data_IF_574640762492
#
_entry.id   IF_574640762492
#
_cell.length_a   1.000
_cell.length_b   1.000
_cell.length_c   1.000
_cell.angle_alpha   90.00
_cell.angle_beta   90.00
_cell.angle_gamma   90.00
#
_symmetry.space_group_name_H-M   'P 1'
#
loop_
_entity.id
_entity.type
_entity.pdbx_description
1 polymer ?
#
# COMPACT_ATOMS: atom_id res chain seq x y z
N UNK A 1 -26.09 2.64 -3.05
CA UNK A 1 -25.16 1.36 -2.68
C UNK A 1 -24.55 0.57 -3.91
N UNK A 2 -25.01 1.68 -4.62
CA UNK A 2 -25.17 1.13 -6.78
C UNK A 2 -23.57 2.02 -6.79
N UNK A 3 -23.37 3.29 -6.55
CA UNK A 3 -22.33 4.33 -6.60
C UNK A 3 -21.51 3.88 -6.18
N UNK A 4 -20.84 3.18 -4.81
CA UNK A 4 -19.51 2.11 -4.43
C UNK A 4 -18.78 1.70 -5.90
N UNK A 5 -19.53 1.04 -5.97
CA UNK A 5 -19.44 -0.43 -7.35
C UNK A 5 -18.95 0.61 -8.56
N UNK A 6 -19.68 1.81 -8.92
CA UNK A 6 -19.60 2.32 -10.19
C UNK A 6 -18.06 3.46 -9.92
N UNK A 7 -18.07 3.76 -8.25
CA UNK A 7 -16.35 4.27 -8.25
C UNK A 7 -15.53 3.73 -8.73
N UNK A 8 -15.18 2.45 -7.48
CA UNK A 8 -14.09 1.53 -7.91
C UNK A 8 -14.00 0.77 -9.04
N UNK A 9 -14.98 0.88 -10.08
CA UNK A 9 -14.94 0.51 -11.20
C UNK A 9 -14.02 1.94 -12.25
N UNK A 10 -14.51 3.09 -12.32
CA UNK A 10 -14.30 3.83 -12.90
C UNK A 10 -12.58 4.49 -12.22
N UNK A 11 -12.37 4.39 -11.36
CA UNK A 11 -10.84 4.73 -10.54
C UNK A 11 -10.04 3.58 -10.43
N UNK A 12 -10.51 2.16 -10.72
CA UNK A 12 -9.46 0.84 -10.65
C UNK A 12 -8.18 1.14 -10.98
N UNK A 13 -8.10 2.05 -12.00
CA UNK A 13 -6.65 1.83 -12.31
C UNK A 13 -5.94 2.55 -11.42
N UNK A 14 -6.02 4.10 -11.16
CA UNK A 14 -6.04 4.99 -10.21
C UNK A 14 -5.78 4.45 -8.97
N UNK A 15 -6.49 4.07 -8.55
CA UNK A 15 -6.44 3.19 -7.16
C UNK A 15 -5.55 2.14 -7.08
N UNK A 16 -5.32 1.30 -7.83
CA UNK A 16 -4.41 0.40 -8.21
C UNK A 16 -2.56 1.05 -8.26
N UNK A 17 -2.86 2.17 -8.66
CA UNK A 17 -1.04 2.48 -9.15
C UNK A 17 -0.90 3.46 -7.46
N UNK A 18 -1.59 3.69 -6.69
CA UNK A 18 -1.51 4.69 -5.54
C UNK A 18 -0.90 3.37 -4.63
N UNK A 19 -1.79 1.86 -4.71
CA UNK A 19 -1.55 1.13 -3.38
C UNK A 19 -0.32 0.38 -4.08
N UNK A 20 -0.04 0.25 -5.74
CA UNK A 20 1.37 0.29 -5.73
C UNK A 20 2.45 1.04 -5.31
N UNK A 21 2.36 2.42 -5.39
CA UNK A 21 3.20 3.53 -4.81
C UNK A 21 3.40 3.43 -3.41
N UNK A 22 2.17 3.43 -2.59
CA UNK A 22 2.17 2.60 -1.30
C UNK A 22 2.85 1.83 -1.07
N UNK A 23 3.11 0.62 -1.44
CA UNK A 23 3.61 -0.57 -1.16
C UNK A 23 5.33 -0.51 -1.83
N UNK A 24 5.71 -0.09 -2.82
CA UNK A 24 6.96 0.42 -3.74
C UNK A 24 8.05 1.20 -2.70
N UNK A 25 7.40 2.06 -2.66
CA UNK A 25 8.41 3.38 -1.83
C UNK A 25 8.51 2.54 -0.33
N UNK A 26 7.47 2.41 0.29
CA UNK A 26 8.36 2.04 1.29
C UNK A 26 8.83 0.70 1.97
N UNK A 27 8.63 0.14 0.91
CA UNK A 27 9.27 -1.15 1.05
C UNK A 27 10.98 -1.67 0.96
N UNK A 28 11.42 -0.08 -0.33
CA UNK A 28 13.09 0.13 -0.33
C UNK A 28 13.64 0.80 1.24
N UNK A 29 12.55 1.40 1.43
CA UNK A 29 13.14 1.86 2.93
C UNK A 29 13.35 0.73 3.91
N UNK A 30 12.18 -0.01 4.02
CA UNK A 30 11.98 -1.26 4.65
C UNK A 30 12.91 -1.98 5.07
N UNK A 31 13.55 -2.04 3.57
CA UNK A 31 14.56 -2.90 3.61
C UNK A 31 15.89 -2.61 3.91
N UNK A 32 16.42 -1.26 4.51
CA UNK A 32 17.27 -0.79 4.41
C UNK A 32 17.32 -0.64 6.13
N UNK A 33 16.24 -0.51 6.68
CA UNK A 33 15.20 0.18 8.08
C UNK A 33 15.67 -1.25 8.97
N UNK A 34 15.34 -2.73 8.39
CA UNK A 34 15.72 -3.58 8.86
C UNK A 34 17.05 -3.99 8.81
N UNK A 35 17.91 -3.50 7.47
CA UNK A 35 19.20 -4.05 7.67
C UNK A 35 19.90 -3.16 8.64
N UNK A 36 19.76 -2.09 9.06
CA UNK A 36 20.35 -1.19 10.14
C UNK A 36 19.95 -1.53 11.39
N UNK A 37 18.85 -2.14 11.61
CA UNK A 37 18.14 -2.85 13.03
C UNK A 37 17.10 -1.54 13.64
N UNK A 38 16.57 -0.90 12.27
CA UNK A 38 16.00 0.13 13.16
C UNK A 38 14.61 -0.48 13.52
N UNK A 39 14.38 -1.44 14.09
CA UNK A 39 12.65 -2.20 14.91
C UNK A 39 11.88 -0.98 14.76
N UNK A 40 11.37 -0.03 15.35
CA UNK A 40 10.60 0.96 14.98
C UNK A 40 10.02 1.04 13.59
N UNK A 41 11.17 1.99 13.11
CA UNK A 41 11.13 2.65 11.32
C UNK A 41 10.41 1.42 10.73
N UNK A 42 11.31 -0.12 11.06
CA UNK A 42 11.08 -1.19 9.98
C UNK A 42 8.95 -1.72 10.51
N UNK A 43 8.97 -1.55 11.77
CA UNK A 43 7.49 -1.71 11.95
C UNK A 43 6.47 -0.43 11.65
N UNK A 44 6.72 0.47 11.52
CA UNK A 44 5.84 1.55 10.79
C UNK A 44 5.96 1.36 9.09
N UNK A 45 6.96 1.27 8.63
CA UNK A 45 7.01 0.71 6.86
C UNK A 45 6.42 -0.46 6.06
N UNK A 46 6.44 -1.61 7.79
CA UNK A 46 5.47 -2.97 7.44
C UNK A 46 3.82 -2.32 7.53
N UNK A 47 3.63 -1.75 8.31
CA UNK A 47 2.32 -1.32 8.58
C UNK A 47 1.88 -0.58 7.59
N UNK A 48 2.69 0.50 6.59
CA UNK A 48 1.90 0.77 5.60
C UNK A 48 2.39 0.11 4.22
N UNK A 49 3.16 -0.81 4.33
CA UNK A 49 2.99 -1.91 2.85
C UNK A 49 1.80 -2.74 3.18
N UNK A 50 1.54 -3.26 4.30
CA UNK A 50 0.26 -3.88 4.89
C UNK A 50 -1.09 -2.78 4.08
N UNK A 51 -0.97 -1.78 4.73
CA UNK A 51 -2.21 -0.82 4.22
C UNK A 51 -2.37 -0.89 2.58
N UNK A 52 -1.21 -0.63 2.21
CA UNK A 52 -1.31 -0.58 0.97
C UNK A 52 -1.85 -2.07 0.09
N UNK A 53 -1.60 -2.87 0.50
CA UNK A 53 -2.05 -4.58 -0.23
C UNK A 53 -3.49 -4.88 0.39
N UNK A 54 -3.91 -4.54 1.39
CA UNK A 54 -4.99 -4.20 1.34
C UNK A 54 -6.09 -3.17 0.86
N UNK A 55 -5.74 -2.23 0.35
CA UNK A 55 -6.29 -1.35 -0.75
C UNK A 55 -5.98 -2.45 -1.97
N UNK A 56 -5.15 -2.43 -2.66
CA UNK A 56 -4.86 -3.51 -3.37
C UNK A 56 -6.01 -4.46 -3.62
N UNK A 57 -6.38 -5.49 -2.67
CA UNK A 57 -7.07 -6.41 -2.75
C UNK A 57 -9.00 -5.53 -2.83
N UNK A 58 -9.03 -4.48 -1.54
CA UNK A 58 -10.23 -4.05 -1.62
C UNK A 58 -10.53 -3.06 -3.06
N UNK A 59 -9.56 -3.09 -4.44
CA UNK A 59 -9.73 -2.14 -5.31
C UNK A 59 -9.94 -3.62 -6.36
N UNK A 60 -9.35 -4.99 -6.71
CA UNK A 60 -9.22 -5.57 -7.68
C UNK A 60 -10.64 -6.43 -7.41
#
# INVERSE_FOLDING_TARGET
MNDDISFRKRYRFTLLSIAFAMITLPAIWLYQSALNGHSGLTMILMGVVAAGMGLAIWVN
#
